data_IF_515025225446
#
_entry.id   IF_515025225446
#
_cell.length_a   1.000
_cell.length_b   1.000
_cell.length_c   1.000
_cell.angle_alpha   90.00
_cell.angle_beta   90.00
_cell.angle_gamma   90.00
#
_symmetry.space_group_name_H-M   'P 1'
#
loop_
_entity.id
_entity.type
_entity.pdbx_description
1 polymer ?
#
# COMPACT_ATOMS: atom_id res chain seq x y z
N UNK A 1 7.19 -2.17 -25.93
CA UNK A 1 5.97 -1.50 -25.97
C UNK A 1 5.86 -0.56 -25.06
N UNK A 2 4.55 0.19 -24.58
CA UNK A 2 4.14 0.71 -23.57
C UNK A 2 3.53 0.23 -22.75
N UNK A 3 3.97 -0.76 -21.52
CA UNK A 3 2.11 -0.92 -20.93
C UNK A 3 2.12 -0.90 -19.80
N UNK A 4 0.83 -0.61 -19.19
CA UNK A 4 -0.16 -0.09 -17.94
C UNK A 4 -0.34 -1.51 -17.62
N UNK A 5 -0.03 -1.38 -16.49
CA UNK A 5 -0.46 -2.57 -15.19
C UNK A 5 -0.91 -2.37 -14.15
N UNK A 6 -2.18 -2.92 -13.87
CA UNK A 6 -2.58 -2.39 -12.38
C UNK A 6 -2.86 -3.13 -11.53
N UNK A 7 -2.37 -2.87 -10.04
CA UNK A 7 -2.68 -4.07 -9.29
C UNK A 7 -3.44 -3.29 -7.76
N UNK A 8 -5.34 -4.31 -7.96
CA UNK A 8 -5.64 -4.14 -6.94
C UNK A 8 -5.36 -4.01 -5.61
N UNK A 9 -5.62 -3.65 -4.63
CA UNK A 9 -5.57 -3.76 -2.81
C UNK A 9 -4.81 -5.06 -2.48
N UNK A 10 -6.02 -6.28 -2.74
CA UNK A 10 -5.57 -7.47 -2.24
C UNK A 10 -4.24 -8.30 -3.02
N UNK A 11 -4.01 -7.49 -4.24
CA UNK A 11 -2.49 -7.94 -4.93
C UNK A 11 -1.26 -7.40 -4.52
N UNK A 12 -1.04 -6.14 -3.56
CA UNK A 12 -0.44 -5.87 -2.47
C UNK A 12 -0.90 -6.07 -0.93
N UNK A 13 -1.13 -6.69 -0.63
CA UNK A 13 -2.01 -6.67 0.93
C UNK A 13 -0.42 -7.37 1.89
N UNK A 14 0.28 -7.59 1.09
CA UNK A 14 1.59 -8.36 2.54
C UNK A 14 3.01 -8.08 1.49
N UNK A 15 3.88 -7.51 2.62
CA UNK A 15 5.16 -7.51 2.15
C UNK A 15 5.63 -8.85 0.90
N UNK A 16 5.18 -9.81 1.12
CA UNK A 16 5.95 -10.98 0.16
C UNK A 16 5.12 -10.55 -1.50
N UNK A 17 3.35 -9.83 -1.52
CA UNK A 17 2.71 -10.09 -2.86
C UNK A 17 3.23 -8.84 -3.42
N UNK A 18 4.25 -7.53 -2.70
CA UNK A 18 4.74 -6.33 -3.65
C UNK A 18 5.91 -6.64 -3.98
N UNK A 19 6.77 -7.59 -2.96
CA UNK A 19 7.52 -8.09 -3.66
C UNK A 19 7.53 -9.16 -4.85
N UNK A 20 6.49 -9.89 -5.18
CA UNK A 20 6.37 -10.52 -6.21
C UNK A 20 6.04 -9.48 -7.16
N UNK A 21 4.73 -8.44 -7.31
CA UNK A 21 4.55 -7.42 -7.88
C UNK A 21 6.12 -6.96 -8.51
N UNK A 22 6.61 -6.62 -7.78
CA UNK A 22 8.07 -5.72 -7.69
C UNK A 22 9.30 -6.97 -8.78
N UNK A 23 9.55 -8.22 -8.31
CA UNK A 23 10.08 -8.70 -9.39
C UNK A 23 9.60 -9.14 -10.98
N UNK A 24 8.46 -9.20 -10.70
CA UNK A 24 7.35 -9.39 -11.73
C UNK A 24 7.57 -8.05 -12.99
N UNK A 25 7.21 -7.11 -12.08
CA UNK A 25 7.21 -5.52 -13.03
C UNK A 25 8.93 -5.29 -13.76
N UNK A 26 9.66 -5.95 -12.85
CA UNK A 26 11.10 -5.85 -12.95
C UNK A 26 11.53 -6.60 -14.22
N UNK A 27 11.26 -8.11 -14.28
CA UNK A 27 11.26 -8.93 -15.43
C UNK A 27 10.51 -7.94 -16.71
N UNK A 28 9.71 -7.78 -16.68
CA UNK A 28 9.05 -7.20 -18.20
C UNK A 28 9.50 -5.69 -18.28
N UNK A 29 9.92 -5.08 -17.47
CA UNK A 29 10.87 -3.79 -17.50
C UNK A 29 12.28 -3.94 -18.56
N UNK A 30 12.41 -5.44 -18.45
CA UNK A 30 14.10 -5.36 -19.64
C UNK A 30 13.41 -5.61 -21.07
N UNK A 31 12.33 -5.44 -21.53
CA UNK A 31 11.47 -5.54 -22.80
C UNK A 31 10.92 -4.59 -23.36
N UNK A 32 10.10 -3.78 -22.10
CA UNK A 32 8.94 -2.80 -22.47
C UNK A 32 8.91 -1.96 -21.36
N UNK A 33 8.64 -0.53 -21.48
CA UNK A 33 8.12 0.17 -21.14
C UNK A 33 7.15 0.46 -19.97
N UNK A 34 7.40 0.50 -18.53
CA UNK A 34 6.45 -0.09 -17.66
C UNK A 34 5.43 1.29 -16.88
N UNK A 35 4.43 1.68 -16.74
CA UNK A 35 3.64 2.11 -15.80
C UNK A 35 2.97 1.50 -15.01
N UNK A 36 3.32 1.41 -13.42
CA UNK A 36 2.60 0.54 -12.32
C UNK A 36 1.70 1.90 -12.30
N UNK A 37 -0.04 0.83 -12.23
CA UNK A 37 -0.97 1.69 -11.33
C UNK A 37 -1.32 0.67 -10.09
N UNK A 38 -1.75 1.52 -8.89
CA UNK A 38 -1.67 0.53 -7.79
C UNK A 38 -2.84 1.38 -7.05
N UNK A 39 -4.01 0.24 -6.70
CA UNK A 39 -4.69 0.45 -5.60
C UNK A 39 -4.01 0.99 -4.15
N UNK A 40 -5.43 1.19 -2.95
CA UNK A 40 -4.48 1.46 -2.12
C UNK A 40 -4.48 -0.32 -1.02
N UNK A 41 -3.36 0.03 -0.25
CA UNK A 41 -3.42 -2.12 0.73
C UNK A 41 -4.47 -2.25 1.21
N UNK A 42 -5.07 -3.48 0.90
CA UNK A 42 -6.15 -4.00 1.17
C UNK A 42 -6.48 -3.12 2.97
N UNK A 43 -7.85 -2.97 2.74
CA UNK A 43 -9.11 -2.27 3.44
C UNK A 43 -8.56 -1.01 3.89
N UNK A 44 -7.55 -0.68 3.17
CA UNK A 44 -7.11 1.04 3.53
C UNK A 44 -8.15 2.24 3.09
N UNK A 45 -8.33 2.14 1.87
CA UNK A 45 -9.70 2.44 1.62
C UNK A 45 -11.12 2.89 2.58
N UNK A 46 -11.11 1.62 3.07
CA UNK A 46 -12.26 1.37 3.54
C UNK A 46 -11.96 2.09 5.15
N UNK A 47 -10.79 1.67 5.63
CA UNK A 47 -10.67 2.32 6.90
C UNK A 47 -10.62 3.81 7.02
N UNK A 48 -10.09 4.32 5.79
CA UNK A 48 -10.02 6.16 5.44
C UNK A 48 -11.57 6.98 5.18
N UNK A 49 -12.40 5.77 4.80
CA UNK A 49 -13.75 6.05 4.60
C UNK A 49 -14.33 6.44 5.94
N UNK A 50 -14.41 5.37 6.80
CA UNK A 50 -14.51 4.89 7.88
C UNK A 50 -14.38 5.54 9.33
N UNK A 51 -12.92 6.75 8.85
CA UNK A 51 -12.67 7.85 9.86
C UNK A 51 -13.44 9.13 9.76
N UNK A 52 -13.75 9.05 8.21
CA UNK A 52 -14.68 10.63 7.59
C UNK A 52 -15.72 9.98 8.62
N UNK A 53 -16.30 9.09 8.76
CA UNK A 53 -17.54 9.21 8.97
C UNK A 53 -17.39 9.17 10.64
N UNK A 54 -16.50 8.63 10.93
CA UNK A 54 -16.47 8.95 12.75
C UNK A 54 -16.30 10.00 13.17
N UNK A 55 -15.54 11.12 12.35
CA UNK A 55 -15.54 12.62 12.78
C UNK A 55 -16.73 13.37 12.13
N UNK A 56 -17.64 12.52 11.46
CA UNK A 56 -19.06 13.51 11.28
C UNK A 56 -19.87 13.09 12.08
N UNK A 57 -19.57 12.20 13.16
CA UNK A 57 -20.75 11.49 14.22
C UNK A 57 -19.64 12.05 15.55
N UNK A 58 -18.81 12.54 15.94
CA UNK A 58 -18.08 13.33 16.52
C UNK A 58 -17.09 12.40 17.62
N UNK A 59 -16.77 10.72 16.87
CA UNK A 59 -16.37 9.87 17.71
C UNK A 59 -14.71 9.95 17.24
N UNK A 60 -13.99 11.03 17.86
CA UNK A 60 -12.76 11.57 17.62
C UNK A 60 -11.91 9.97 17.78
N UNK A 61 -11.84 9.16 19.13
CA UNK A 61 -10.99 8.13 19.33
C UNK A 61 -11.36 7.41 18.44
N UNK A 62 -12.65 7.17 17.62
CA UNK A 62 -12.41 5.58 17.01
C UNK A 62 -11.56 6.05 15.50
N UNK A 63 -11.87 7.71 15.43
CA UNK A 63 -11.01 7.71 14.32
C UNK A 63 -9.65 7.87 14.24
N UNK A 64 -9.03 8.12 15.59
CA UNK A 64 -7.20 8.29 15.92
C UNK A 64 -7.21 6.67 15.50
N UNK A 65 -8.01 5.75 16.31
CA UNK A 65 -7.61 4.24 16.66
C UNK A 65 -7.04 3.65 14.95
N UNK A 66 -8.53 3.86 13.95
CA UNK A 66 -8.21 3.74 12.74
C UNK A 66 -6.94 4.63 11.93
N UNK A 67 -6.72 5.38 12.15
CA UNK A 67 -5.64 6.48 11.77
C UNK A 67 -4.00 5.41 12.30
N UNK A 68 -4.16 5.41 13.33
CA UNK A 68 -2.78 4.45 14.27
C UNK A 68 -2.87 3.37 13.46
N UNK A 69 -3.86 1.97 12.80
CA UNK A 69 -4.08 1.24 12.51
C UNK A 69 -3.54 1.36 10.73
N UNK A 70 -3.70 2.29 10.34
CA UNK A 70 -3.60 2.44 9.07
C UNK A 70 -2.02 2.82 8.82
N UNK A 71 -1.43 3.89 9.97
CA UNK A 71 0.13 3.92 10.11
C UNK A 71 0.96 2.73 10.61
N UNK A 72 0.22 2.16 11.24
CA UNK A 72 1.20 0.31 11.80
C UNK A 72 1.15 0.39 10.61
N UNK A 73 0.05 -0.45 10.13
CA UNK A 73 0.13 -1.37 8.96
C UNK A 73 1.18 -0.71 7.95
N UNK A 74 1.32 0.20 7.65
CA UNK A 74 1.92 0.56 6.30
C UNK A 74 3.45 1.03 6.96
N UNK A 75 3.90 1.37 7.94
CA UNK A 75 5.14 1.15 8.69
C UNK A 75 5.83 0.40 8.39
N UNK A 76 5.00 -1.32 9.09
CA UNK A 76 5.65 -2.51 9.11
C UNK A 76 5.57 -3.27 7.96
N UNK A 77 4.83 -2.73 6.40
CA UNK A 77 4.91 -3.10 5.55
C UNK A 77 6.14 -2.79 4.72
N UNK A 78 6.60 -1.61 5.00
CA UNK A 78 7.49 -1.20 4.70
C UNK A 78 8.39 -1.76 4.98
N UNK A 79 8.71 -1.88 6.37
CA UNK A 79 10.39 -2.24 6.99
C UNK A 79 10.09 -3.89 6.74
N UNK A 80 8.77 -4.50 6.41
CA UNK A 80 9.38 -6.01 6.11
C UNK A 80 9.56 -6.22 4.30
N UNK A 81 9.04 -5.41 3.30
CA UNK A 81 9.45 -5.16 1.79
C UNK A 81 10.46 -4.47 1.35
N UNK A 82 11.22 -3.52 2.13
CA UNK A 82 12.24 -2.63 1.01
C UNK A 82 13.51 -3.37 2.20
N UNK A 83 14.43 -4.24 1.85
CA UNK A 83 15.32 -4.50 2.58
C UNK A 83 16.87 -3.35 2.65
N UNK A 84 17.28 -2.26 1.53
CA UNK A 84 18.03 -1.70 1.73
C UNK A 84 17.90 -0.75 2.40
N UNK A 85 18.38 -0.44 3.96
CA UNK A 85 18.33 0.48 4.73
C UNK A 85 18.18 1.86 4.76
N UNK A 86 19.03 2.37 3.76
CA UNK A 86 19.14 3.58 3.52
C UNK A 86 17.97 4.30 2.43
N UNK A 87 17.20 3.52 2.26
CA UNK A 87 15.55 3.68 1.63
C UNK A 87 14.27 3.20 2.69
N UNK A 88 14.54 2.85 3.56
CA UNK A 88 13.91 2.38 5.22
C UNK A 88 14.01 4.26 5.61
N UNK A 89 12.68 4.65 4.82
CA UNK A 89 12.84 6.18 5.98
C UNK A 89 11.69 6.19 7.46
N UNK A 90 12.31 7.13 8.82
CA UNK A 90 11.17 6.50 10.14
C UNK A 90 9.84 6.97 9.90
#
# INVERSE_FOLDING_TARGET
>A
MRLVIKYGGTSISASKDIQAVAKYVNQLAKKDQIVVVCSAVSGTTDDLIEISESIKKENKSKAEQLASKIINRHKQLAKQTIKKSDLQKN
#
